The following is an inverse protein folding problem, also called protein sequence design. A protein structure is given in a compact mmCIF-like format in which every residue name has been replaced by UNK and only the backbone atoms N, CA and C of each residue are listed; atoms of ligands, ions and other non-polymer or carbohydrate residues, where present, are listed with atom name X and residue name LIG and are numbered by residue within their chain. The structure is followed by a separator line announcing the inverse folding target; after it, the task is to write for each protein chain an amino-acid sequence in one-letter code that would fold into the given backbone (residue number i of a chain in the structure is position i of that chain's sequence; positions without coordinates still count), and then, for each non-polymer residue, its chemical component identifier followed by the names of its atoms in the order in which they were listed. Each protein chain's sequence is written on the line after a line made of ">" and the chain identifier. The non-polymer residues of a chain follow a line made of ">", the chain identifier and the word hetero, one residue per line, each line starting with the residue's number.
data_IF_191769605411
#
_entry.id   IF_191769605411
#
_cell.length_a   1.000
_cell.length_b   1.000
_cell.length_c   1.000
_cell.angle_alpha   90.00
_cell.angle_beta   90.00
_cell.angle_gamma   90.00
#
_symmetry.space_group_name_H-M   'P 1'
#
loop_
_entity.id
_entity.type
_entity.pdbx_description
1 polymer ?
#
# COMPACT_ATOMS: atom_id res chain seq x y z
N UNK A 1 -14.13 -11.88 19.97
CA UNK A 1 -12.92 -12.78 20.66
C UNK A 1 -11.52 -11.42 20.68
N UNK A 2 -11.00 -11.44 22.11
CA UNK A 2 -10.21 -10.66 22.92
C UNK A 2 -8.97 -11.59 22.72
N UNK A 3 -8.03 -10.84 22.41
CA UNK A 3 -6.25 -11.86 22.42
C UNK A 3 -5.34 -10.82 23.13
N UNK A 4 -4.80 -10.87 24.24
CA UNK A 4 -3.89 -9.81 25.04
C UNK A 4 -2.62 -9.83 24.73
N UNK A 5 -1.98 -10.72 23.68
CA UNK A 5 -0.89 -10.53 22.83
C UNK A 5 -0.75 -10.78 21.23
N UNK A 6 0.56 -10.38 20.50
CA UNK A 6 1.10 -10.88 19.85
C UNK A 6 2.51 -10.67 19.54
N UNK A 7 3.05 -11.99 19.23
CA UNK A 7 4.53 -11.90 19.29
C UNK A 7 5.17 -11.63 18.13
N UNK A 8 4.40 -10.80 16.99
CA UNK A 8 5.44 -10.62 15.81
C UNK A 8 5.78 -11.64 15.24
N UNK A 9 7.18 -11.61 14.84
CA UNK A 9 8.05 -12.42 14.47
C UNK A 9 8.67 -13.68 15.18
N UNK A 10 8.09 -13.84 16.44
CA UNK A 10 8.14 -14.61 17.09
C UNK A 10 7.11 -16.23 17.04
N UNK A 11 5.99 -15.04 16.41
CA UNK A 11 4.98 -16.15 15.98
C UNK A 11 4.98 -17.08 14.20
N UNK A 12 6.27 -16.49 13.89
CA UNK A 12 6.53 -16.57 12.27
C UNK A 12 6.22 -18.46 11.91
N UNK A 13 7.28 -19.40 13.13
CA UNK A 13 7.44 -20.16 12.90
C UNK A 13 5.90 -21.70 13.10
N UNK A 14 5.21 -20.66 13.66
CA UNK A 14 3.84 -21.77 13.70
C UNK A 14 3.21 -21.25 12.24
N UNK A 15 2.83 -20.42 11.43
CA UNK A 15 2.74 -20.31 10.51
C UNK A 15 3.74 -21.59 9.12
N UNK A 16 4.67 -21.87 9.70
CA UNK A 16 5.68 -22.82 8.81
C UNK A 16 4.84 -23.81 9.22
N UNK A 17 4.88 -24.54 10.73
CA UNK A 17 4.81 -25.96 10.89
C UNK A 17 3.03 -26.30 10.42
N UNK A 18 2.23 -24.76 10.36
CA UNK A 18 0.75 -24.93 9.98
C UNK A 18 1.00 -25.39 8.44
N UNK A 19 1.58 -24.67 7.42
CA UNK A 19 1.75 -24.91 6.24
C UNK A 19 2.47 -26.62 6.28
N UNK A 20 3.28 -26.98 6.45
CA UNK A 20 4.53 -27.97 6.41
C UNK A 20 3.72 -29.01 6.82
N UNK A 21 3.23 -29.45 7.82
CA UNK A 21 2.49 -30.19 8.43
C UNK A 21 0.89 -31.27 8.20
N UNK A 22 -0.16 -29.58 7.93
CA UNK A 22 -1.48 -29.77 7.86
C UNK A 22 -1.91 -29.10 6.30
N UNK A 23 -0.72 -28.54 5.97
CA UNK A 23 -1.39 -28.16 4.73
C UNK A 23 -2.25 -26.70 4.73
N UNK A 24 -2.33 -26.08 5.82
CA UNK A 24 -3.35 -24.83 6.04
C UNK A 24 -2.76 -23.88 6.28
N UNK A 25 -2.86 -22.73 5.73
CA UNK A 25 -2.80 -21.18 5.77
C UNK A 25 -3.04 -20.75 7.36
N UNK A 26 -2.28 -19.76 8.11
CA UNK A 26 -2.79 -19.34 9.33
C UNK A 26 -3.55 -17.55 9.18
N UNK A 27 -3.51 -17.40 7.86
CA UNK A 27 -4.06 -16.42 7.06
C UNK A 27 -3.96 -16.03 6.12
N UNK A 28 -5.11 -15.84 4.90
CA UNK A 28 -5.00 -15.65 3.56
C UNK A 28 -6.15 -14.42 3.38
N UNK A 29 -5.95 -13.66 2.79
CA UNK A 29 -7.21 -12.77 1.97
C UNK A 29 -8.42 -13.48 1.46
N UNK A 30 -9.37 -12.55 2.12
CA UNK A 30 -10.64 -13.45 1.21
C UNK A 30 -11.44 -12.73 -0.08
N UNK A 31 -10.34 -11.03 0.04
CA UNK A 31 -10.82 -10.09 -1.23
C UNK A 31 -10.34 -8.99 -1.28
N UNK A 32 -10.40 -8.40 -1.84
CA UNK A 32 -9.91 -6.56 -2.07
C UNK A 32 -10.97 -5.47 -1.88
N UNK A 33 -10.86 -5.47 -0.56
CA UNK A 33 -12.09 -4.86 -0.04
C UNK A 33 -11.66 -3.16 0.56
N UNK A 34 -10.51 -3.11 0.94
CA UNK A 34 -9.70 -1.94 1.24
C UNK A 34 -8.49 -1.98 0.48
N UNK A 35 -7.95 -0.31 0.42
CA UNK A 35 -6.62 -0.49 -0.13
C UNK A 35 -5.97 1.08 0.67
N UNK A 36 -4.76 0.77 0.87
CA UNK A 36 -4.21 1.61 1.66
C UNK A 36 -2.99 3.13 0.70
N UNK A 37 -3.87 4.58 0.48
CA UNK A 37 -3.03 5.38 0.08
C UNK A 37 -2.13 6.09 0.43
N UNK A 38 -1.06 5.98 -0.44
CA UNK A 38 -0.32 7.30 0.16
C UNK A 38 -0.76 8.90 0.42
N UNK A 39 -0.91 8.99 1.75
CA UNK A 39 -1.75 10.55 1.92
C UNK A 39 -0.33 11.37 2.46
N UNK A 40 -0.39 12.46 1.44
CA UNK A 40 0.76 13.47 2.08
C UNK A 40 0.86 13.83 3.84
N UNK A 41 1.61 13.79 4.30
CA UNK A 41 1.93 14.53 5.81
C UNK A 41 1.93 16.18 5.96
N UNK A 42 2.34 16.54 5.09
CA UNK A 42 2.55 17.86 5.08
C UNK A 42 2.38 18.65 3.77
N UNK A 43 2.05 19.89 3.19
CA UNK A 43 2.66 20.25 1.88
C UNK A 43 3.66 19.96 1.32
N UNK A 44 3.79 19.37 -0.10
CA UNK A 44 4.63 18.94 -1.07
C UNK A 44 4.33 19.78 -2.36
N UNK A 45 5.63 20.17 -2.48
CA UNK A 45 5.90 20.58 -3.88
C UNK A 45 6.09 19.70 -4.84
N UNK A 46 5.87 20.12 -6.52
CA UNK A 46 6.82 19.50 -8.17
C UNK A 46 7.65 19.30 -7.74
N UNK A 47 8.50 17.88 -7.92
CA UNK A 47 9.75 17.72 -7.89
C UNK A 47 10.50 17.05 -6.63
N UNK A 48 9.89 16.85 -5.55
CA UNK A 48 10.01 16.46 -4.75
C UNK A 48 10.31 15.03 -4.09
N UNK A 49 10.69 14.46 -3.74
CA UNK A 49 10.98 12.83 -3.71
C UNK A 49 9.74 12.40 -2.67
N UNK A 50 8.96 11.52 -2.50
CA UNK A 50 8.50 10.73 -1.34
C UNK A 50 9.38 9.80 -0.68
N UNK A 51 9.49 9.76 0.62
CA UNK A 51 10.38 8.60 1.14
C UNK A 51 9.61 7.66 1.96
N UNK A 52 8.27 7.25 1.17
CA UNK A 52 7.51 6.09 1.47
C UNK A 52 7.50 6.25 3.07
N UNK A 53 6.39 4.81 3.24
CA UNK A 53 6.10 4.63 5.01
C UNK A 53 7.45 5.14 5.34
N UNK A 54 6.86 5.43 6.98
CA UNK A 54 7.85 5.80 8.01
C UNK A 54 8.19 7.02 7.84
N UNK A 55 9.12 7.49 6.75
CA UNK A 55 9.20 8.67 6.55
C UNK A 55 8.24 10.04 6.98
N UNK A 56 8.86 11.18 6.26
CA UNK A 56 8.51 12.51 6.68
C UNK A 56 7.13 13.14 5.71
N UNK A 57 7.40 12.12 4.66
CA UNK A 57 6.85 12.70 3.45
C UNK A 57 4.70 12.37 3.17
N UNK A 58 4.85 11.13 3.64
CA UNK A 58 3.47 10.30 3.29
C UNK A 58 3.08 9.38 4.47
N UNK A 59 1.83 9.34 4.73
CA UNK A 59 1.44 8.14 5.80
C UNK A 59 0.28 7.05 4.91
N UNK A 60 -0.07 5.71 5.54
CA UNK A 60 -1.01 5.29 4.54
C UNK A 60 -2.51 5.18 5.35
N UNK A 61 -3.13 6.04 4.48
CA UNK A 61 -4.29 5.93 4.89
C UNK A 61 -5.51 5.03 3.97
N UNK A 62 -6.67 3.96 5.11
CA UNK A 62 -7.22 2.86 4.38
C UNK A 62 -8.66 3.62 3.95
N UNK A 63 -9.01 3.10 2.96
CA UNK A 63 -9.95 3.34 1.81
C UNK A 63 -10.47 2.32 1.56
N UNK A 64 -11.96 2.01 1.16
CA UNK A 64 -12.37 1.18 0.00
C UNK A 64 -11.51 0.63 -1.46
N UNK A 65 -11.35 -0.20 -1.43
CA UNK A 65 -10.63 -0.62 -2.54
C UNK A 65 -11.44 0.12 -4.18
N UNK A 66 -12.65 -0.13 -4.39
CA UNK A 66 -13.37 0.69 -5.62
C UNK A 66 -12.93 1.76 -5.54
N UNK A 67 -13.06 3.06 -4.55
CA UNK A 67 -13.02 4.09 -4.42
C UNK A 67 -11.51 4.40 -4.69
N UNK A 68 -10.30 3.53 -4.40
CA UNK A 68 -9.10 3.30 -4.67
C UNK A 68 -8.79 3.65 -5.94
N UNK A 69 -9.37 2.63 -6.73
CA UNK A 69 -9.09 2.91 -8.19
C UNK A 69 -10.07 3.55 -8.89
N UNK A 70 -11.18 4.04 -8.38
CA UNK A 70 -12.08 5.01 -9.31
C UNK A 70 -11.35 6.55 -9.35
N UNK A 71 -10.29 6.58 -8.13
CA UNK A 71 -9.78 8.07 -7.51
C UNK A 71 -8.79 8.08 -8.55
N UNK A 72 -8.01 6.37 -8.59
CA UNK A 72 -6.47 6.61 -9.12
C UNK A 72 -5.52 7.01 -7.95
N UNK A 73 -5.69 6.60 -6.68
CA UNK A 73 -4.75 6.89 -5.92
C UNK A 73 -3.43 6.07 -6.12
N UNK A 74 -2.55 6.29 -5.47
CA UNK A 74 -1.21 5.92 -5.14
C UNK A 74 -1.12 4.81 -3.93
N UNK A 75 -0.52 3.65 -4.17
CA UNK A 75 -0.55 2.82 -2.91
C UNK A 75 0.53 3.14 -2.48
N UNK A 76 0.78 2.89 -0.97
CA UNK A 76 1.50 3.55 0.16
C UNK A 76 2.88 2.67 -0.35
N UNK A 77 2.92 1.20 -0.75
CA UNK A 77 3.75 0.23 -0.78
C UNK A 77 4.43 0.75 -2.14
N UNK A 78 3.81 1.51 -3.14
CA UNK A 78 4.86 2.10 -3.85
C UNK A 78 4.89 3.65 -4.52
N UNK A 79 4.80 4.41 -2.88
CA UNK A 79 5.28 5.47 -2.81
C UNK A 79 6.83 5.97 -2.14
N UNK A 80 7.63 4.94 -2.48
CA UNK A 80 8.66 5.01 -1.73
C UNK A 80 9.82 5.70 -2.95
N UNK A 81 11.15 6.63 -2.84
CA UNK A 81 11.47 7.38 -4.26
C UNK A 81 10.46 7.60 -4.99
N UNK A 82 9.79 7.89 -4.93
CA UNK A 82 8.69 8.61 -6.02
C UNK A 82 8.78 9.83 -6.31
N UNK A 83 8.93 10.19 -7.29
CA UNK A 83 8.90 11.82 -7.81
C UNK A 83 7.53 12.79 -7.81
N UNK A 84 7.40 14.01 -6.92
CA UNK A 84 5.95 14.55 -7.68
C UNK A 84 6.29 14.91 -8.51
N UNK A 85 4.77 15.14 -9.73
CA UNK A 85 5.08 16.00 -11.25
C UNK A 85 4.19 17.09 -10.66
N UNK A 86 3.10 17.20 -9.26
CA UNK A 86 2.54 18.18 -9.06
C UNK A 86 2.85 18.54 -7.15
N UNK A 87 2.33 19.55 -7.35
CA UNK A 87 2.03 20.05 -5.49
C UNK A 87 1.51 19.44 -5.39
N UNK A 88 1.04 18.97 -4.10
CA UNK A 88 0.16 18.14 -2.98
C UNK A 88 -0.10 18.55 -1.78
N UNK A 89 -1.64 18.96 -1.23
CA UNK A 89 -1.71 19.68 0.28
C UNK A 89 -1.33 18.43 1.16
N UNK A 90 -1.01 18.99 2.25
CA UNK A 90 -1.33 17.96 3.46
C UNK A 90 -2.19 17.36 3.91
N UNK A 91 -2.18 16.15 3.73
CA UNK A 91 -3.84 15.73 4.15
C UNK A 91 -4.53 15.02 2.90
N UNK A 92 -3.67 15.64 1.55
CA UNK A 92 -4.41 14.92 0.23
C UNK A 92 -3.98 13.65 0.00
N UNK A 93 -4.66 13.16 -0.26
CA UNK A 93 -4.09 11.57 -1.18
C UNK A 93 -3.62 12.16 -2.56
N UNK A 94 -2.70 11.21 -2.21
CA UNK A 94 -1.89 11.42 -3.67
C UNK A 94 -2.48 10.48 -4.87
N UNK A 95 -2.36 10.65 -6.00
CA UNK A 95 -2.63 9.83 -6.84
C UNK A 95 -1.66 9.76 -7.86
N UNK A 96 -1.84 8.70 -8.86
CA UNK A 96 -0.67 8.11 -9.65
C UNK A 96 -0.47 9.37 -10.81
N UNK A 97 -1.30 9.87 -11.25
CA UNK A 97 -1.41 11.42 -11.88
C UNK A 97 -0.27 12.56 -11.34
N UNK A 98 -0.42 12.05 -10.01
CA UNK A 98 1.05 13.44 -9.35
C UNK A 98 2.42 12.76 -9.39
N UNK A 99 2.00 11.49 -9.62
CA UNK A 99 3.98 11.33 -9.56
C UNK A 99 4.60 10.43 -10.97
N UNK A 100 5.52 10.70 -11.05
CA UNK A 100 6.64 9.85 -11.81
C UNK A 100 6.92 8.52 -11.33
N UNK A 101 6.42 7.39 -12.35
CA UNK A 101 6.57 6.36 -11.91
C UNK A 101 6.99 5.47 -12.67
N UNK A 102 7.84 4.24 -12.66
CA UNK A 102 8.51 3.37 -14.12
C UNK A 102 7.02 2.10 -14.21
N UNK A 103 6.68 2.46 -15.20
CA UNK A 103 5.45 1.20 -15.89
C UNK A 103 6.22 -0.04 -16.03
N UNK A 104 7.63 -0.19 -16.27
CA UNK A 104 7.83 -1.38 -16.58
C UNK A 104 8.40 -2.28 -14.99
N UNK A 105 8.46 -1.41 -13.58
CA UNK A 105 8.31 -2.29 -12.48
C UNK A 105 7.20 -3.46 -12.16
N UNK A 106 7.92 -4.33 -12.44
CA UNK A 106 7.45 -5.47 -11.45
C UNK A 106 6.30 -5.61 -10.70
N UNK A 107 6.53 -4.47 -9.60
CA UNK A 107 5.73 -4.06 -8.63
C UNK A 107 4.41 -2.94 -9.25
N UNK A 108 4.67 -2.06 -9.87
CA UNK A 108 3.54 -1.43 -10.50
C UNK A 108 2.45 -2.16 -11.53
N UNK A 109 3.22 -3.05 -12.55
CA UNK A 109 2.54 -4.18 -13.06
C UNK A 109 1.41 -5.22 -12.69
N UNK A 110 2.30 -5.89 -11.33
CA UNK A 110 1.60 -6.64 -10.43
C UNK A 110 0.11 -5.60 -9.62
N UNK A 111 0.50 -4.62 -9.09
CA UNK A 111 -0.45 -3.63 -8.65
C UNK A 111 -2.08 -3.41 -9.86
N UNK A 112 -0.96 -3.12 -11.10
CA UNK A 112 -1.91 -2.59 -12.23
C UNK A 112 -2.77 -4.38 -12.31
N UNK A 113 -2.24 -5.15 -12.72
CA UNK A 113 -3.11 -6.41 -13.14
C UNK A 113 -4.18 -7.24 -11.45
N UNK A 114 -3.70 -6.69 -10.24
CA UNK A 114 -4.67 -7.11 -9.37
C UNK A 114 -5.82 -5.58 -9.24
N UNK A 115 -5.52 -4.24 -10.06
CA UNK A 115 -6.44 -3.63 -10.45
C UNK A 115 -7.36 -4.19 -11.57
N UNK A 116 -7.20 -4.69 -12.47
CA UNK A 116 -8.00 -5.24 -13.77
C UNK A 116 -8.75 -6.28 -12.71
N UNK A 117 -7.94 -7.26 -12.17
CA UNK A 117 -8.42 -8.65 -11.68
C UNK A 117 -9.72 -8.63 -10.60
N UNK A 118 -9.71 -7.80 -9.30
CA UNK A 118 -10.34 -7.69 -8.71
C UNK A 118 -11.04 -5.82 -8.30
N UNK A 119 -10.99 -5.09 -9.16
CA UNK A 119 -12.00 -3.85 -9.25
C UNK A 119 -12.94 -3.79 -9.54
#
# INVERSE_FOLDING_TARGET
>A
MYKPYHLIGLELGISVASVGLRREPTGAPAGWHGDVVATAKRDLQAGQLLDGEGGYTVYGRLMPAPDSVEEGYLPLGLSHQVKLKNPVRQSQAIRWRDVEYDDRSTAVQFRREMEQTFA
#
